data_IF_641374031851
#
_entry.id   IF_641374031851
#
_cell.length_a   1.000
_cell.length_b   1.000
_cell.length_c   1.000
_cell.angle_alpha   90.00
_cell.angle_beta   90.00
_cell.angle_gamma   90.00
#
_symmetry.space_group_name_H-M   'P 1'
#
loop_
_entity.id
_entity.type
_entity.pdbx_description
1 polymer ?
#
# COMPACT_ATOMS: atom_id res chain seq x y z
N UNK A 1 -8.23 -42.05 22.92
CA UNK A 1 -7.90 -41.55 21.72
C UNK A 1 -8.55 -40.08 21.82
N UNK A 2 -7.25 -38.67 22.24
CA UNK A 2 -7.07 -37.67 22.23
C UNK A 2 -6.56 -37.14 21.10
N UNK A 3 -7.78 -36.31 20.12
CA UNK A 3 -7.55 -35.48 19.08
C UNK A 3 -6.73 -34.40 19.47
N UNK A 4 -5.58 -34.68 19.12
CA UNK A 4 -4.43 -33.35 18.83
C UNK A 4 -4.91 -32.73 18.15
N UNK A 5 -5.78 -31.58 18.78
CA UNK A 5 -5.77 -30.30 17.98
C UNK A 5 -4.85 -29.81 16.92
N UNK A 6 -4.53 -29.96 15.84
CA UNK A 6 -3.28 -29.14 15.11
C UNK A 6 -3.28 -27.85 15.44
N UNK A 7 -2.38 -27.13 15.82
CA UNK A 7 -2.21 -25.65 16.04
C UNK A 7 -1.87 -25.26 14.54
N UNK A 8 -2.46 -24.04 14.59
CA UNK A 8 -2.35 -23.13 12.80
C UNK A 8 -1.01 -23.00 12.76
N UNK A 9 -0.72 -23.37 11.95
CA UNK A 9 0.57 -22.62 10.85
C UNK A 9 0.41 -21.26 10.85
N UNK A 10 1.45 -20.60 11.19
CA UNK A 10 1.54 -19.31 12.03
C UNK A 10 1.69 -19.08 10.35
N UNK A 11 0.37 -18.35 9.32
CA UNK A 11 0.80 -17.38 8.20
C UNK A 11 2.21 -16.45 8.19
N UNK A 12 3.08 -16.31 7.15
CA UNK A 12 3.33 -15.46 6.85
C UNK A 12 2.93 -14.31 7.09
N UNK A 13 3.49 -12.90 7.62
CA UNK A 13 3.40 -11.92 7.55
C UNK A 13 2.99 -11.20 5.83
N UNK A 14 3.94 -11.82 5.06
CA UNK A 14 3.45 -11.27 3.54
C UNK A 14 2.10 -11.65 3.22
N UNK A 15 2.04 -13.53 3.62
CA UNK A 15 0.55 -13.61 3.43
C UNK A 15 -0.44 -13.18 3.85
N UNK A 16 -0.46 -12.25 4.71
CA UNK A 16 -1.19 -11.45 5.68
C UNK A 16 -1.28 -10.29 5.30
N UNK A 17 -0.28 -9.89 4.91
CA UNK A 17 -0.81 -8.49 4.10
C UNK A 17 -1.54 -8.71 2.35
N UNK A 18 -0.98 -9.56 2.11
CA UNK A 18 -1.00 -9.91 0.68
C UNK A 18 -2.67 -9.54 0.25
N UNK A 19 -3.10 -10.83 1.41
CA UNK A 19 -4.65 -11.10 1.49
C UNK A 19 -5.57 -9.69 2.25
N UNK A 20 -4.91 -8.95 2.78
CA UNK A 20 -5.61 -7.62 3.48
C UNK A 20 -5.60 -6.51 2.40
N UNK A 21 -4.46 -6.88 1.25
CA UNK A 21 -4.66 -6.31 0.14
C UNK A 21 -5.59 -6.50 -0.64
N UNK A 22 -6.23 -7.68 -0.88
CA UNK A 22 -7.09 -8.19 -1.60
C UNK A 22 -8.36 -8.17 -0.74
N UNK A 23 -8.57 -7.99 0.75
CA UNK A 23 -9.98 -7.84 1.10
C UNK A 23 -9.98 -6.52 1.07
N UNK A 24 -9.52 -5.29 1.11
CA UNK A 24 -9.63 -3.72 0.93
C UNK A 24 -10.20 -3.90 -1.00
N UNK A 25 -9.59 -4.23 -1.69
CA UNK A 25 -10.60 -4.67 -2.85
C UNK A 25 -11.54 -5.27 -3.14
N UNK A 26 -11.31 -6.04 -2.41
CA UNK A 26 -13.23 -6.72 -2.36
C UNK A 26 -14.06 -5.27 -1.95
N UNK A 27 -13.67 -5.07 -0.44
CA UNK A 27 -14.62 -3.55 -0.36
C UNK A 27 -14.62 -2.69 -0.99
N UNK A 28 -13.82 -2.04 -1.63
CA UNK A 28 -13.69 -0.64 -2.53
C UNK A 28 -14.46 -1.14 -3.90
N UNK A 29 -14.77 -2.57 -4.56
CA UNK A 29 -14.88 -2.55 -5.33
C UNK A 29 -16.74 -2.72 -4.67
N UNK A 30 -17.08 -3.46 -3.66
CA UNK A 30 -18.52 -3.00 -3.20
C UNK A 30 -19.19 -1.68 -2.76
N UNK A 31 -18.13 -0.77 -2.50
CA UNK A 31 -18.40 0.41 -2.35
C UNK A 31 -18.45 1.32 -3.77
N UNK A 32 -18.20 1.33 -4.60
CA UNK A 32 -17.80 1.68 -5.76
C UNK A 32 -17.77 0.16 -7.17
N UNK A 33 -18.86 -0.17 -7.92
CA UNK A 33 -18.69 -1.08 -8.22
C UNK A 33 -18.06 -1.07 -9.95
N UNK A 34 -17.69 0.06 -10.09
CA UNK A 34 -17.46 0.70 -11.43
C UNK A 34 -16.03 0.33 -11.06
N UNK A 35 -15.57 0.67 -10.00
CA UNK A 35 -13.82 1.05 -9.61
C UNK A 35 -13.41 -0.30 -10.69
N UNK A 36 -11.90 0.41 -11.45
CA UNK A 36 -10.94 -0.68 -11.74
C UNK A 36 -10.07 -0.53 -11.25
N UNK A 37 -9.11 -1.87 -11.15
CA UNK A 37 -8.50 -2.01 -10.11
C UNK A 37 -7.17 -2.48 -10.75
N UNK A 38 -5.97 -1.96 -10.10
CA UNK A 38 -4.19 -1.47 -10.61
C UNK A 38 -4.05 -2.89 -10.13
N UNK A 39 -2.97 -2.75 -9.37
CA UNK A 39 -2.02 -3.33 -8.47
C UNK A 39 -1.83 -3.27 -6.67
N UNK A 40 -1.64 -4.32 -6.44
CA UNK A 40 -1.93 -4.56 -4.74
C UNK A 40 -0.60 -5.38 -4.40
N UNK A 41 0.62 -5.05 -3.88
CA UNK A 41 1.95 -5.56 -3.95
C UNK A 41 1.63 -5.27 -1.77
N UNK A 42 2.66 -6.39 -1.58
CA UNK A 42 3.04 -5.83 -0.11
C UNK A 42 3.96 -5.11 -0.52
N UNK A 43 4.34 -4.37 0.87
CA UNK A 43 5.64 -3.54 1.26
C UNK A 43 6.30 -3.88 2.38
N UNK A 44 7.48 -3.46 2.81
CA UNK A 44 8.06 -3.78 3.71
C UNK A 44 7.29 -3.71 5.29
N UNK A 45 6.07 -2.87 5.66
CA UNK A 45 5.18 -2.70 6.75
C UNK A 45 3.62 -3.01 6.81
N UNK A 46 3.65 -3.07 5.32
CA UNK A 46 1.85 -3.12 5.08
C UNK A 46 1.85 -3.53 3.58
N UNK A 47 1.19 -2.85 2.75
CA UNK A 47 0.50 -3.12 1.48
C UNK A 47 0.11 -2.01 1.13
N UNK A 48 -0.47 -1.73 -0.44
CA UNK A 48 -1.45 -0.86 -0.63
C UNK A 48 -2.18 -1.41 -1.97
N UNK A 49 -3.14 -0.78 -2.43
CA UNK A 49 -3.78 -1.18 -3.73
C UNK A 49 -4.31 0.09 -4.47
N UNK A 50 -3.80 -0.22 -6.02
CA UNK A 50 -4.02 0.98 -6.59
C UNK A 50 -5.60 0.73 -7.32
N UNK A 51 -6.46 2.19 -7.08
CA UNK A 51 -7.59 1.96 -7.63
C UNK A 51 -8.30 3.35 -9.20
N UNK A 52 -8.70 3.17 -9.72
CA UNK A 52 -9.28 4.04 -10.56
C UNK A 52 -11.09 4.36 -9.98
N UNK A 53 -11.19 5.08 -9.68
CA UNK A 53 -12.14 5.24 -9.06
C UNK A 53 -13.41 6.51 -9.42
N UNK A 54 -14.22 6.61 -9.54
CA UNK A 54 -16.05 7.51 -9.84
C UNK A 54 -15.25 8.36 -8.93
N UNK A 55 -14.93 8.87 -7.72
CA UNK A 55 -14.21 9.58 -7.41
C UNK A 55 -13.62 9.57 -6.44
N UNK A 56 -12.23 9.90 -5.65
CA UNK A 56 -11.70 10.29 -4.59
C UNK A 56 -12.39 9.35 -3.23
N UNK A 57 -11.38 8.40 -2.58
CA UNK A 57 -11.55 8.32 -1.12
C UNK A 57 -10.75 8.88 -0.32
N UNK A 58 -11.38 10.12 0.49
CA UNK A 58 -10.95 10.35 1.41
C UNK A 58 -10.56 9.71 2.91
N UNK A 59 -9.14 10.28 3.55
CA UNK A 59 -8.65 9.64 4.43
C UNK A 59 -9.30 9.69 5.68
N UNK A 60 -10.62 10.14 5.92
CA UNK A 60 -11.61 10.16 6.68
C UNK A 60 -12.50 9.09 6.34
N UNK A 61 -12.62 8.48 5.62
CA UNK A 61 -13.39 7.19 5.22
C UNK A 61 -13.20 6.08 4.57
N UNK A 62 -11.35 6.08 5.39
CA UNK A 62 -10.67 5.01 5.53
C UNK A 62 -11.05 3.84 6.55
N UNK A 63 -11.62 4.67 8.18
CA UNK A 63 -12.31 4.13 8.99
C UNK A 63 -13.52 3.00 8.67
N UNK A 64 -13.99 3.66 7.48
CA UNK A 64 -15.40 2.87 7.24
C UNK A 64 -14.79 1.60 6.27
N UNK A 65 -13.91 1.60 5.89
CA UNK A 65 -13.28 0.55 4.92
C UNK A 65 -12.99 -0.46 5.71
N UNK A 66 -11.96 -0.20 6.85
CA UNK A 66 -11.12 -1.11 8.19
C UNK A 66 -12.53 -1.97 8.28
N UNK A 67 -13.61 -1.18 8.47
CA UNK A 67 -15.03 -1.70 9.87
C UNK A 67 -15.33 -2.96 8.84
N UNK A 68 -15.55 -2.24 7.69
CA UNK A 68 -15.96 -3.60 6.50
C UNK A 68 -15.08 -5.12 6.30
N UNK A 69 -13.65 -4.54 6.32
CA UNK A 69 -12.44 -5.62 6.20
C UNK A 69 -12.81 -6.14 7.61
N UNK A 70 -12.78 -5.62 8.44
CA UNK A 70 -13.01 -6.45 10.12
C UNK A 70 -14.19 -7.59 9.93
N UNK A 71 -15.64 -6.38 9.11
CA UNK A 71 -16.44 -7.48 9.05
C UNK A 71 -16.28 -8.83 8.00
N UNK A 72 -15.30 -8.78 7.04
CA UNK A 72 -15.28 -9.89 6.36
C UNK A 72 -13.82 -10.76 6.62
N UNK A 73 -13.26 -10.48 7.65
CA UNK A 73 -12.02 -11.35 8.51
C UNK A 73 -12.91 -12.10 9.15
N UNK A 74 -14.22 -11.51 9.86
CA UNK A 74 -14.62 -12.65 10.92
C UNK A 74 -15.98 -13.51 10.29
N UNK A 75 -15.79 -13.31 8.96
CA UNK A 75 -16.75 -14.44 7.89
C UNK A 75 -15.71 -15.64 7.57
N UNK A 76 -14.80 -16.21 7.89
CA UNK A 76 -13.63 -16.93 7.79
C UNK A 76 -13.83 -17.68 6.66
N UNK A 77 -13.69 -16.47 5.55
CA UNK A 77 -13.90 -16.47 4.46
C UNK A 77 -12.52 -17.84 3.77
N UNK A 78 -12.25 -18.22 2.34
CA UNK A 78 -11.38 -18.65 1.67
C UNK A 78 -11.00 -18.28 0.76
N UNK A 79 -9.34 -17.96 0.42
CA UNK A 79 -8.66 -17.87 -0.64
C UNK A 79 -8.34 -19.23 -1.42
N UNK A 80 -8.76 -19.07 -2.54
CA UNK A 80 -8.75 -19.86 -3.22
C UNK A 80 -7.96 -19.80 -4.78
N UNK A 81 -7.11 -20.47 -5.02
CA UNK A 81 -6.48 -19.94 -6.27
C UNK A 81 -6.14 -21.37 -7.22
N UNK A 82 -6.59 -20.72 -8.50
CA UNK A 82 -6.40 -21.91 -9.65
C UNK A 82 -5.56 -21.06 -10.60
N UNK A 83 -4.39 -21.80 -11.37
CA UNK A 83 -4.25 -21.41 -12.69
C UNK A 83 -5.35 -21.42 -14.09
N UNK A 84 -4.56 -20.16 -14.59
CA UNK A 84 -6.00 -20.15 -15.83
C UNK A 84 -5.43 -19.88 -17.09
N UNK A 85 -5.92 -20.07 -18.35
CA UNK A 85 -5.56 -19.48 -19.62
C UNK A 85 -5.61 -18.11 -19.95
N UNK A 86 -4.37 -17.56 -20.71
CA UNK A 86 -5.20 -16.38 -21.02
C UNK A 86 -5.65 -15.63 -21.62
N UNK A 87 -6.41 -16.26 -22.73
CA UNK A 87 -7.67 -16.77 -22.76
C UNK A 87 -8.54 -16.57 -21.45
N UNK A 88 -8.88 -17.41 -20.42
CA UNK A 88 -9.94 -17.79 -19.62
C UNK A 88 -10.06 -16.00 -18.48
N UNK A 89 -8.35 -16.04 -18.28
CA UNK A 89 -7.95 -14.52 -17.34
C UNK A 89 -8.55 -13.17 -17.92
N UNK A 90 -8.14 -13.32 -19.29
CA UNK A 90 -8.91 -12.18 -19.97
C UNK A 90 -10.38 -12.59 -19.81
N UNK A 91 -11.11 -13.17 -19.89
CA UNK A 91 -12.83 -13.96 -19.93
C UNK A 91 -13.23 -12.91 -18.33
N UNK A 92 -12.49 -13.48 -17.30
CA UNK A 92 -12.78 -13.01 -15.90
C UNK A 92 -12.23 -12.07 -15.64
N UNK A 93 -11.31 -11.42 -16.62
CA UNK A 93 -11.32 -9.91 -16.14
C UNK A 93 -11.79 -8.55 -16.78
N UNK A 94 -12.96 -9.26 -17.64
CA UNK A 94 -13.76 -8.38 -18.48
C UNK A 94 -14.08 -7.00 -17.84
N UNK A 95 -13.74 -6.20 -18.63
CA UNK A 95 -13.82 -4.75 -17.88
C UNK A 95 -13.08 -4.02 -16.41
N UNK A 96 -11.96 -5.22 -16.45
CA UNK A 96 -10.59 -4.21 -15.52
C UNK A 96 -9.04 -4.53 -16.17
N UNK A 97 -9.21 -2.99 -17.26
CA UNK A 97 -8.58 -2.45 -18.42
C UNK A 97 -7.10 -2.93 -17.93
N UNK A 98 -6.78 -2.25 -16.33
CA UNK A 98 -5.29 -2.86 -16.03
C UNK A 98 -5.02 -3.99 -15.92
N UNK A 99 -6.10 -4.69 -15.51
CA UNK A 99 -5.60 -6.35 -15.30
C UNK A 99 -5.76 -7.05 -16.95
N UNK A 100 -6.23 -6.80 -17.72
CA UNK A 100 -6.12 -7.00 -18.88
C UNK A 100 -4.78 -6.57 -20.04
N UNK A 101 -4.12 -5.38 -19.40
CA UNK A 101 -3.12 -4.80 -19.78
C UNK A 101 -2.06 -6.01 -18.91
N UNK A 102 -1.92 -6.07 -17.76
CA UNK A 102 -1.46 -7.48 -17.20
C UNK A 102 -0.91 -8.81 -17.53
N UNK A 103 -2.13 -8.90 -18.01
CA UNK A 103 -2.58 -10.50 -19.18
C UNK A 103 -1.59 -10.56 -19.55
N UNK A 104 -1.69 -9.65 -20.59
CA UNK A 104 -1.16 -8.82 -22.20
C UNK A 104 0.69 -9.33 -22.05
N UNK A 105 1.24 -8.46 -20.93
CA UNK A 105 2.28 -8.47 -20.68
C UNK A 105 3.23 -9.62 -19.99
N UNK A 106 2.45 -9.90 -18.94
CA UNK A 106 2.75 -11.83 -18.36
C UNK A 106 2.50 -12.83 -19.32
N UNK A 107 1.56 -12.72 -20.70
CA UNK A 107 1.36 -13.41 -21.61
C UNK A 107 3.00 -13.95 -22.34
N UNK A 108 3.20 -12.56 -22.68
CA UNK A 108 4.73 -11.77 -23.47
C UNK A 108 5.98 -12.87 -23.18
N UNK A 109 5.92 -12.52 -21.11
CA UNK A 109 6.97 -12.67 -20.39
C UNK A 109 6.93 -14.17 -20.48
N UNK A 110 5.89 -14.98 -21.00
CA UNK A 110 5.28 -16.82 -20.67
C UNK A 110 5.61 -16.67 -19.39
N UNK A 111 4.72 -15.76 -18.45
CA UNK A 111 4.96 -16.03 -17.20
C UNK A 111 3.09 -16.90 -17.07
N UNK A 112 3.28 -18.06 -15.93
CA UNK A 112 2.19 -18.28 -15.24
C UNK A 112 1.07 -17.77 -14.85
N UNK A 113 0.14 -17.62 -15.71
CA UNK A 113 -1.17 -16.52 -14.71
C UNK A 113 -2.48 -17.38 -14.01
N UNK A 114 -2.76 -17.18 -12.75
CA UNK A 114 -2.91 -17.54 -11.76
C UNK A 114 -4.50 -16.82 -11.55
N UNK A 115 -5.50 -16.99 -11.16
CA UNK A 115 -6.28 -15.60 -10.10
C UNK A 115 -6.63 -16.56 -8.86
N UNK A 116 -7.19 -15.83 -8.06
CA UNK A 116 -7.74 -15.88 -6.44
C UNK A 116 -9.14 -15.37 -6.68
N UNK A 117 -9.95 -16.39 -5.97
CA UNK A 117 -10.90 -15.83 -5.16
C UNK A 117 -10.89 -15.84 -3.72
N UNK A 118 -11.61 -14.54 -3.01
CA UNK A 118 -12.28 -15.09 -1.83
C UNK A 118 -13.85 -15.29 -1.68
N UNK A 119 -14.02 -16.30 -1.06
CA UNK A 119 -15.65 -17.38 -1.27
C UNK A 119 -15.62 -17.65 0.32
N UNK A 120 -16.90 -17.43 0.45
CA UNK A 120 -17.28 -18.01 1.68
C UNK A 120 -16.81 -19.88 2.00
N UNK A 121 -16.89 -20.24 2.91
CA UNK A 121 -16.41 -21.72 3.34
C UNK A 121 -16.94 -22.89 2.77
N UNK A 122 -17.90 -22.41 2.51
CA UNK A 122 -18.67 -23.79 1.77
C UNK A 122 -18.50 -23.63 0.49
N UNK A 123 -18.01 -22.40 -0.19
CA UNK A 123 -17.88 -21.78 -1.56
C UNK A 123 -18.59 -21.59 -2.41
N UNK A 124 -20.37 -21.32 -1.60
CA UNK A 124 -21.20 -21.53 -2.79
C UNK A 124 -21.29 -19.76 -2.88
N UNK A 125 -20.28 -18.91 -2.06
CA UNK A 125 -20.39 -17.12 -3.04
C UNK A 125 -18.86 -17.25 -2.89
N UNK A 126 -18.83 -16.68 -4.09
CA UNK A 126 -17.85 -15.92 -4.70
C UNK A 126 -17.67 -14.29 -4.41
N UNK A 127 -16.98 -13.55 -2.90
CA UNK A 127 -17.26 -12.45 -3.09
C UNK A 127 -15.93 -11.31 -3.58
N UNK A 128 -14.73 -12.08 -4.57
CA UNK A 128 -14.17 -11.07 -4.93
C UNK A 128 -13.08 -12.00 -5.61
N UNK A 129 -12.37 -11.50 -6.78
CA UNK A 129 -12.03 -12.50 -7.89
C UNK A 129 -10.54 -11.43 -8.52
N UNK A 130 -9.43 -11.84 -8.30
CA UNK A 130 -8.50 -10.96 -8.77
C UNK A 130 -7.28 -12.25 -9.72
N UNK A 131 -7.00 -11.57 -10.62
CA UNK A 131 -5.26 -11.75 -11.26
C UNK A 131 -4.51 -11.75 -9.90
N UNK A 132 -3.68 -12.86 -9.86
CA UNK A 132 -2.74 -12.71 -8.47
C UNK A 132 -2.04 -14.21 -8.71
N UNK A 133 -0.46 -13.78 -8.32
CA UNK A 133 0.56 -14.99 -8.18
C UNK A 133 0.17 -15.46 -7.03
N UNK A 134 -0.75 -15.55 -5.99
CA UNK A 134 -0.83 -16.04 -5.02
C UNK A 134 -0.18 -15.99 -3.62
N UNK A 135 0.08 -16.74 -2.75
CA UNK A 135 0.98 -16.28 -1.19
C UNK A 135 -0.07 -15.70 -0.44
N UNK A 136 -1.68 -16.33 -0.42
CA UNK A 136 -2.57 -15.58 0.38
C UNK A 136 -2.60 -16.89 1.66
N UNK A 137 -3.32 -16.03 2.96
CA UNK A 137 -3.72 -17.51 4.00
C UNK A 137 -4.54 -18.28 3.38
N UNK A 138 -5.08 -19.48 4.42
CA UNK A 138 -5.99 -20.06 3.68
C UNK A 138 -7.05 -19.68 4.24
N UNK A 139 -7.31 -19.06 4.98
CA UNK A 139 -8.78 -18.22 5.58
C UNK A 139 -8.48 -16.96 6.45
N UNK A 140 -9.08 -15.79 6.33
CA UNK A 140 -9.27 -14.90 6.70
C UNK A 140 -8.81 -15.00 8.45
N UNK A 141 -9.53 -16.43 9.01
CA UNK A 141 -9.02 -16.22 10.38
C UNK A 141 -7.75 -16.44 10.59
N UNK A 142 -6.84 -16.09 9.94
CA UNK A 142 -5.46 -16.29 10.26
C UNK A 142 -5.10 -14.93 10.13
N UNK A 143 -5.60 -13.97 10.12
CA UNK A 143 -6.01 -12.46 10.11
C UNK A 143 -6.13 -12.10 11.45
N UNK A 144 -5.29 -11.40 12.27
CA UNK A 144 -5.85 -10.65 14.05
C UNK A 144 -6.64 -9.63 13.39
N UNK A 145 -7.80 -9.28 13.03
CA UNK A 145 -8.61 -8.34 13.09
C UNK A 145 -7.92 -6.40 13.40
N UNK A 146 -7.45 -6.54 15.05
CA UNK A 146 -7.10 -5.37 15.34
C UNK A 146 -5.50 -5.33 14.86
N UNK A 147 -4.95 -6.17 14.09
CA UNK A 147 -3.28 -5.75 13.87
C UNK A 147 -3.03 -5.48 12.24
N UNK A 148 -4.05 -4.77 11.84
CA UNK A 148 -3.70 -4.41 10.74
C UNK A 148 -4.64 -2.72 10.73
N UNK A 149 -4.43 -1.40 9.81
CA UNK A 149 -4.61 -0.42 9.72
C UNK A 149 -4.16 0.39 8.63
N UNK A 150 -5.57 0.83 7.44
CA UNK A 150 -5.72 1.72 6.35
C UNK A 150 -4.31 3.21 6.73
N UNK A 151 -3.62 3.33 6.23
CA UNK A 151 -2.96 4.72 6.37
C UNK A 151 -3.38 5.99 6.18
N UNK A 152 -3.39 5.79 4.88
CA UNK A 152 -3.42 6.98 4.23
C UNK A 152 -3.41 6.86 2.50
N UNK A 153 -3.87 7.61 1.55
CA UNK A 153 -4.38 7.43 0.31
C UNK A 153 -3.05 8.62 -0.21
N UNK A 154 -2.88 8.20 -1.22
CA UNK A 154 -1.73 8.88 -1.96
C UNK A 154 -2.40 8.61 -3.41
N UNK A 155 -1.75 9.41 -5.05
CA UNK A 155 -1.65 9.48 -6.00
C UNK A 155 -0.40 8.51 -6.57
N UNK A 156 -0.89 8.10 -7.14
CA UNK A 156 -0.06 6.94 -8.20
C UNK A 156 -0.17 7.20 -9.60
N UNK A 157 0.47 7.29 -10.56
CA UNK A 157 0.62 6.71 -12.38
C UNK A 157 0.92 5.66 -12.52
N UNK A 158 -0.32 4.77 -12.99
CA UNK A 158 -0.33 3.41 -13.72
C UNK A 158 1.04 3.39 -14.40
N UNK A 159 1.75 2.31 -14.05
CA UNK A 159 3.26 2.01 -14.41
C UNK A 159 4.00 3.13 -14.25
N UNK A 160 4.00 3.74 -13.40
CA UNK A 160 5.09 4.82 -12.88
C UNK A 160 5.40 5.97 -13.83
N UNK A 161 4.61 6.28 -15.20
CA UNK A 161 4.68 7.21 -16.03
C UNK A 161 3.81 8.36 -15.95
N UNK A 162 3.75 9.50 -16.03
CA UNK A 162 2.73 10.57 -15.99
C UNK A 162 1.91 10.37 -17.13
N UNK A 163 1.87 9.96 -18.44
CA UNK A 163 1.58 9.87 -19.78
C UNK A 163 -0.01 8.87 -19.35
N UNK A 164 0.12 8.11 -17.94
CA UNK A 164 -0.99 7.05 -18.23
C UNK A 164 -1.76 7.74 -16.70
N UNK A 165 -3.10 7.27 -16.89
CA UNK A 165 -4.45 7.54 -16.10
C UNK A 165 -3.34 7.27 -14.80
N UNK A 166 -3.65 8.42 -13.49
CA UNK A 166 -3.53 8.82 -12.51
C UNK A 166 -4.58 7.62 -11.44
N UNK A 167 -4.04 6.76 -10.34
CA UNK A 167 -4.45 5.89 -9.80
C UNK A 167 -4.52 6.70 -8.63
N UNK A 168 -5.75 6.39 -7.74
CA UNK A 168 -6.18 6.37 -6.29
C UNK A 168 -5.06 4.84 -5.40
N UNK A 169 -3.86 5.39 -4.81
CA UNK A 169 -3.08 4.16 -3.68
C UNK A 169 -3.88 4.65 -2.97
N UNK A 170 -4.38 3.37 -1.78
CA UNK A 170 -4.31 3.45 -0.19
C UNK A 170 -3.58 2.44 0.23
N UNK A 171 -2.86 3.04 1.05
CA UNK A 171 -1.69 2.39 2.14
C UNK A 171 -2.49 1.55 3.38
N UNK A 172 -2.51 0.43 3.60
CA UNK A 172 -2.44 -0.26 4.54
C UNK A 172 -1.36 -0.86 5.32
N UNK A 173 -0.94 -0.99 6.95
CA UNK A 173 -0.07 -1.86 7.16
C UNK A 173 -0.37 -2.89 8.39
N UNK A 174 0.33 -3.72 8.15
CA UNK A 174 -0.31 -4.93 9.13
C UNK A 174 0.69 -6.02 9.94
N UNK A 175 0.31 -6.19 11.16
CA UNK A 175 1.65 -7.13 11.97
C UNK A 175 0.76 -8.16 12.29
N UNK A 176 1.98 -8.36 13.04
CA UNK A 176 1.22 -10.32 13.63
C UNK A 176 0.43 -10.27 15.21
N UNK A 177 0.45 -9.32 15.53
CA UNK A 177 0.13 -8.60 16.99
C UNK A 177 -0.91 -6.96 16.83
N UNK A 178 -1.55 -6.86 17.72
CA UNK A 178 -2.30 -5.50 18.17
C UNK A 178 -0.98 -4.82 18.49
N UNK A 179 -0.29 -5.32 19.95
CA UNK A 179 1.11 -4.55 20.36
C UNK A 179 1.80 -4.09 19.28
N UNK A 180 2.56 -4.49 18.06
CA UNK A 180 3.18 -4.33 17.17
C UNK A 180 2.75 -3.46 16.42
N UNK A 181 1.35 -3.53 16.28
CA UNK A 181 1.00 -2.33 15.01
C UNK A 181 0.16 -1.01 15.83
N UNK A 182 0.24 -1.07 17.00
CA UNK A 182 0.60 0.00 18.15
C UNK A 182 1.85 0.64 18.34
N UNK A 183 2.84 -0.05 18.24
CA UNK A 183 4.41 0.23 18.49
C UNK A 183 4.90 1.04 17.13
N UNK A 184 4.32 0.22 15.99
CA UNK A 184 4.17 1.11 14.73
C UNK A 184 3.70 2.31 14.63
N UNK A 185 2.74 2.26 15.16
CA UNK A 185 1.83 4.12 14.82
C UNK A 185 2.60 4.73 15.63
N UNK A 186 2.85 4.44 17.27
CA UNK A 186 3.58 5.62 17.87
C UNK A 186 4.78 5.86 17.22
N UNK A 187 5.37 5.10 16.47
CA UNK A 187 6.60 5.31 15.88
C UNK A 187 6.74 6.35 14.43
N UNK A 188 5.36 6.19 13.95
CA UNK A 188 5.44 6.73 12.84
C UNK A 188 4.55 8.79 13.24
N UNK A 189 3.86 8.42 14.12
CA UNK A 189 3.39 9.82 14.99
C UNK A 189 4.94 10.97 15.44
N UNK A 190 5.71 9.86 16.03
CA UNK A 190 6.95 10.31 16.79
C UNK A 190 8.15 10.90 15.39
N UNK A 191 8.05 10.28 14.32
CA UNK A 191 8.68 10.45 13.39
C UNK A 191 7.55 11.99 12.59
N UNK A 192 6.85 12.01 12.43
CA UNK A 192 5.77 13.07 11.84
C UNK A 192 6.11 13.90 12.70
N UNK A 193 6.66 14.06 13.99
CA UNK A 193 6.73 15.01 14.47
C UNK A 193 8.20 15.73 14.43
N UNK A 194 8.54 15.31 13.59
CA UNK A 194 10.37 15.28 13.33
C UNK A 194 10.44 15.91 11.67
N UNK A 195 9.63 15.84 11.00
CA UNK A 195 9.13 15.83 9.70
C UNK A 195 9.94 17.32 9.75
N UNK A 196 10.84 18.21 8.57
CA UNK A 196 11.87 18.69 8.20
C UNK A 196 10.89 19.84 7.72
N UNK A 197 9.81 19.35 7.21
CA UNK A 197 8.42 20.25 6.26
C UNK A 197 8.48 20.81 7.51
N UNK A 198 7.56 20.10 7.82
CA UNK A 198 6.41 21.04 9.28
C UNK A 198 7.24 21.44 10.14
N UNK A 199 8.42 21.44 10.47
CA UNK A 199 9.44 21.68 11.48
C UNK A 199 10.39 23.00 10.74
N UNK A 200 10.09 23.14 9.58
CA UNK A 200 10.90 24.13 9.00
C UNK A 200 10.05 25.46 8.83
N UNK A 201 8.61 24.80 8.05
CA UNK A 201 7.79 26.19 8.21
C UNK A 201 7.23 26.35 9.87
N UNK A 202 7.33 25.91 11.11
CA UNK A 202 7.17 25.92 12.57
C UNK A 202 8.06 27.19 12.86
N UNK A 203 9.38 26.74 12.18
CA UNK A 203 10.53 27.47 12.70
C UNK A 203 10.93 28.52 11.39
N UNK A 204 9.93 28.61 10.82
CA UNK A 204 10.56 30.02 9.92
C UNK A 204 12.06 29.74 9.03
N UNK A 205 11.85 28.64 8.92
CA UNK A 205 13.74 28.39 8.06
C UNK A 205 13.33 28.72 6.66
N UNK A 206 12.21 28.02 5.82
CA UNK A 206 12.27 27.89 4.59
C UNK A 206 10.48 27.35 3.99
N UNK A 207 10.17 28.13 2.70
CA UNK A 207 9.40 27.72 1.91
C UNK A 207 9.09 27.28 0.72
N UNK A 208 8.37 26.85 -0.10
CA UNK A 208 8.02 26.72 -1.14
C UNK A 208 6.84 27.13 -1.79
N UNK A 209 7.32 27.74 -3.19
CA UNK A 209 6.64 28.31 -3.82
C UNK A 209 6.28 27.67 -5.63
N UNK A 210 5.44 28.03 -6.02
CA UNK A 210 4.70 27.32 -6.94
C UNK A 210 5.74 27.64 -8.39
N UNK A 211 6.21 29.46 -8.08
CA UNK A 211 7.01 29.97 -9.19
C UNK A 211 8.41 28.80 -9.50
N UNK A 212 8.87 28.36 -8.10
CA UNK A 212 10.28 27.60 -8.00
C UNK A 212 10.01 25.95 -7.60
N UNK A 213 9.48 25.26 -8.16
CA UNK A 213 9.17 24.08 -7.68
C UNK A 213 10.35 23.59 -7.32
N UNK A 214 10.48 22.79 -6.22
CA UNK A 214 11.79 22.17 -5.67
C UNK A 214 12.37 22.94 -5.22
N UNK A 215 12.65 24.25 -5.19
CA UNK A 215 13.93 25.05 -4.84
C UNK A 215 13.19 25.57 -3.60
N UNK A 216 13.75 25.66 -2.49
CA UNK A 216 13.50 26.45 -1.38
C UNK A 216 13.94 27.46 -0.97
N UNK A 217 13.05 28.68 -0.80
CA UNK A 217 13.25 29.70 -0.33
C UNK A 217 13.55 29.75 1.09
N UNK A 218 14.89 29.99 1.57
CA UNK A 218 15.48 29.85 2.54
C UNK A 218 15.13 31.46 3.52
N UNK A 219 14.40 31.48 4.29
CA UNK A 219 14.27 32.68 5.38
C UNK A 219 15.09 32.82 6.06
N UNK A 220 15.31 34.19 7.25
CA UNK A 220 16.36 34.48 7.66
C UNK A 220 17.01 33.38 8.48
N UNK A 221 16.22 33.01 9.40
CA UNK A 221 16.31 31.44 10.33
C UNK A 221 17.32 30.33 9.66
N UNK A 222 16.04 30.03 8.47
CA UNK A 222 16.97 29.06 7.82
C UNK A 222 18.59 29.77 7.33
N UNK A 223 18.75 30.48 6.37
CA UNK A 223 19.83 31.29 5.95
C UNK A 223 20.82 31.17 6.94
N UNK A 224 20.88 31.52 8.27
CA UNK A 224 21.61 31.24 9.22
C UNK A 224 22.34 29.80 9.42
N UNK A 225 21.52 28.88 9.56
CA UNK A 225 21.80 27.46 9.51
C UNK A 225 22.76 26.74 8.54
N UNK A 226 22.23 27.53 7.40
CA UNK A 226 22.54 27.19 6.29
C UNK A 226 23.93 27.77 6.19
N UNK A 227 24.42 29.66 6.66
CA UNK A 227 25.96 29.48 6.89
C UNK A 227 26.56 29.35 7.88
N UNK A 228 26.45 28.85 8.93
CA UNK A 228 27.10 28.10 9.55
C UNK A 228 27.59 26.70 8.54
N UNK A 229 26.82 26.10 8.46
CA UNK A 229 26.67 24.56 8.19
C UNK A 229 27.92 24.35 6.86
N UNK A 230 27.94 26.03 6.06
CA UNK A 230 29.15 26.15 4.82
C UNK A 230 30.52 26.39 5.24
N UNK A 231 30.22 27.67 6.21
CA UNK A 231 31.54 28.00 6.87
C UNK A 231 32.28 26.90 7.77
N UNK A 232 31.37 26.00 8.15
CA UNK A 232 31.91 24.76 9.00
C UNK A 232 32.82 23.54 7.93
N UNK A 233 32.14 23.22 6.63
CA UNK A 233 32.34 22.51 5.71
C UNK A 233 33.68 23.21 4.75
N UNK A 234 33.50 24.66 4.18
CA UNK A 234 34.96 25.29 4.14
C UNK A 234 35.79 25.04 4.85
N UNK A 235 35.89 25.26 5.91
CA UNK A 235 36.86 25.16 7.12
C UNK A 235 37.40 23.73 7.02
N UNK A 236 36.72 22.56 6.39
CA UNK A 236 37.26 21.10 7.02
C UNK A 236 37.75 21.09 5.29
N UNK A 237 37.32 21.61 4.06
CA UNK A 237 37.93 21.29 2.90
C UNK A 237 39.83 22.25 2.49
N UNK A 238 38.89 23.55 3.38
CA UNK A 238 41.11 23.90 3.51
C UNK A 238 41.73 22.94 4.10
N UNK A 239 41.64 22.67 5.48
CA UNK A 239 42.27 21.83 6.07
C UNK A 239 42.54 20.62 5.09
N UNK A 240 41.91 20.13 4.02
CA UNK A 240 41.72 18.95 3.58
C UNK A 240 42.94 19.12 2.49
N UNK A 241 42.92 20.25 1.69
CA UNK A 241 44.15 21.21 1.03
C UNK A 241 43.05 20.91 -0.30
N UNK A 242 42.16 21.19 -0.38
CA UNK A 242 40.63 21.25 -1.64
C UNK A 242 41.58 23.19 -1.90
N UNK A 243 41.11 23.49 -2.97
CA UNK A 243 40.71 24.35 -3.79
C UNK A 243 39.46 24.92 -3.94
N UNK A 244 39.37 25.75 -3.42
CA UNK A 244 37.61 26.05 -3.85
C UNK A 244 37.43 26.85 -4.97
N UNK A 245 36.32 26.81 -5.94
CA UNK A 245 36.83 27.38 -7.25
C UNK A 245 35.20 28.60 -7.28
#
# INVERSE_FOLDING_TARGET
MQKKGKKPVSASLDAVRHSLAHLLAAVVLKKFPTAKLGVGPTIENGFYYDFLLPRPIANEELGQLEEEMRKLIRQNLRFRGRKVSAAEAKKLMRGQPFKLELIRDFTKEKRQLSVYDIATPDGGKVLFLDLCRGGHVHSTQEIHPDAFRLTKTAGAYWKGSERNPQLQRIYGVAFATKRELTAYLKLQEELEKRDHRKLGARLDLFSFHSVAPGAPFWHGNGMILFKELEAFIRSELDKAGYQEI
#
